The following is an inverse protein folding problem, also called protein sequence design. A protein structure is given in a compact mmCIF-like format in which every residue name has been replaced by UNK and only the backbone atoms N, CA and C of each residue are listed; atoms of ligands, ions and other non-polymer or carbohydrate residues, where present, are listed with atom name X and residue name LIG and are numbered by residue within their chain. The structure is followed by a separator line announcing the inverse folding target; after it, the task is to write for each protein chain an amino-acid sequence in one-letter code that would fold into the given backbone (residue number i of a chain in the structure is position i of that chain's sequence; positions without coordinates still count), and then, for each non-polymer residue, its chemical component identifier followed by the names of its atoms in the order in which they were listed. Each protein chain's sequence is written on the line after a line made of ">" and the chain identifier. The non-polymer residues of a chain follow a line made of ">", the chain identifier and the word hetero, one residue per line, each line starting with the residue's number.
data_IF_784241463125
#
_entry.id   IF_784241463125
#
_cell.length_a   1.000
_cell.length_b   1.000
_cell.length_c   1.000
_cell.angle_alpha   90.00
_cell.angle_beta   90.00
_cell.angle_gamma   90.00
#
_symmetry.space_group_name_H-M   'P 1'
#
loop_
_entity.id
_entity.type
_entity.pdbx_description
1 polymer ?
#
# COMPACT_ATOMS: atom_id res chain seq x y z
N UNK A 1 -52.38 -16.13 10.12
CA UNK A 1 -50.66 -14.91 10.09
C UNK A 1 -50.52 -14.37 8.56
N UNK A 2 -50.37 -12.96 8.69
CA UNK A 2 -50.33 -12.15 7.90
C UNK A 2 -49.74 -12.66 6.55
N UNK A 3 -49.24 -12.12 5.49
CA UNK A 3 -48.17 -12.57 4.50
C UNK A 3 -47.76 -10.87 4.42
N UNK A 4 -48.08 -9.84 5.06
CA UNK A 4 -47.95 -8.53 4.93
C UNK A 4 -47.09 -8.57 5.66
N UNK A 5 -47.31 -8.94 6.98
CA UNK A 5 -45.79 -8.42 8.18
C UNK A 5 -44.55 -9.55 7.71
N UNK A 6 -44.78 -11.05 7.16
CA UNK A 6 -43.62 -11.85 7.12
C UNK A 6 -42.38 -10.57 6.19
N UNK A 7 -43.04 -10.15 4.51
CA UNK A 7 -42.49 -9.68 3.84
C UNK A 7 -42.58 -7.86 4.35
N UNK A 8 -42.97 -7.63 5.36
CA UNK A 8 -42.12 -6.28 6.03
C UNK A 8 -41.20 -6.57 6.90
N UNK A 9 -40.89 -7.81 7.80
CA UNK A 9 -39.35 -8.05 8.74
C UNK A 9 -38.87 -8.72 7.95
N UNK A 10 -38.64 -9.43 6.67
CA UNK A 10 -38.04 -9.63 5.68
C UNK A 10 -37.29 -8.66 5.26
N UNK A 11 -38.00 -7.63 4.58
CA UNK A 11 -37.06 -6.59 3.81
C UNK A 11 -36.52 -5.57 4.84
N UNK A 12 -37.45 -5.19 5.95
CA UNK A 12 -36.29 -4.61 7.20
C UNK A 12 -34.90 -5.26 7.50
N UNK A 13 -35.32 -6.57 7.70
CA UNK A 13 -34.20 -7.35 7.97
C UNK A 13 -33.54 -7.50 6.71
N UNK A 14 -32.97 -7.15 5.63
CA UNK A 14 -32.40 -7.38 4.30
C UNK A 14 -31.80 -5.64 4.49
N UNK A 15 -32.47 -4.66 4.60
CA UNK A 15 -32.04 -3.26 4.53
C UNK A 15 -31.15 -3.21 5.70
N UNK A 16 -31.38 -3.34 7.14
CA UNK A 16 -29.96 -3.60 8.11
C UNK A 16 -29.47 -3.87 7.74
N UNK A 17 -29.04 -5.23 7.36
CA UNK A 17 -28.14 -5.67 6.98
C UNK A 17 -27.08 -5.13 5.99
N UNK A 18 -28.08 -4.71 5.11
CA UNK A 18 -26.86 -3.91 3.89
C UNK A 18 -26.53 -2.86 4.04
N UNK A 19 -27.01 -1.84 5.45
CA UNK A 19 -26.63 -0.92 6.07
C UNK A 19 -25.65 -1.10 6.87
N UNK A 20 -25.75 -1.89 7.90
CA UNK A 20 -24.79 -2.26 8.50
C UNK A 20 -23.40 -2.98 7.63
N UNK A 21 -23.76 -3.56 6.90
CA UNK A 21 -22.52 -3.72 5.62
C UNK A 21 -21.59 -2.65 5.10
N UNK A 22 -22.35 -1.98 4.61
CA UNK A 22 -22.03 -0.30 3.98
C UNK A 22 -21.36 0.05 5.08
N UNK A 23 -21.88 0.48 6.27
CA UNK A 23 -20.87 0.92 7.34
C UNK A 23 -19.75 0.51 7.45
N UNK A 24 -19.99 -0.91 7.81
CA UNK A 24 -18.87 -1.50 8.08
C UNK A 24 -17.57 -1.36 7.10
N UNK A 25 -18.02 -1.66 5.54
CA UNK A 25 -16.70 -1.67 4.54
C UNK A 25 -16.52 -0.43 4.45
N UNK A 26 -17.21 0.70 5.37
CA UNK A 26 -16.60 2.44 4.87
C UNK A 26 -15.54 2.56 6.56
N UNK A 27 -16.08 1.95 7.56
CA UNK A 27 -15.44 2.29 8.63
C UNK A 27 -13.87 0.75 8.14
N UNK A 28 -14.39 -0.54 7.90
CA UNK A 28 -13.06 -1.03 7.57
C UNK A 28 -12.21 -0.56 6.48
N UNK A 29 -12.27 0.13 5.60
CA UNK A 29 -11.44 0.95 4.47
C UNK A 29 -11.03 2.33 5.48
N UNK A 30 -11.19 2.46 6.77
CA UNK A 30 -10.70 3.36 7.40
C UNK A 30 -10.05 2.81 8.51
N UNK A 31 -9.70 1.64 9.07
CA UNK A 31 -9.00 0.67 9.86
C UNK A 31 -7.54 0.13 9.21
N UNK A 32 -7.41 -0.13 8.56
CA UNK A 32 -6.23 -0.73 7.59
C UNK A 32 -4.93 -0.16 8.02
N UNK A 33 -5.17 0.91 8.47
CA UNK A 33 -4.12 1.58 8.06
C UNK A 33 -3.29 2.52 9.28
N UNK A 34 -3.84 2.13 10.54
CA UNK A 34 -3.29 2.55 11.78
C UNK A 34 -2.36 1.43 12.59
N UNK A 35 -1.75 0.32 12.50
CA UNK A 35 -1.16 0.12 13.72
C UNK A 35 -0.57 1.18 14.87
N UNK A 36 -0.98 1.20 16.00
CA UNK A 36 -0.39 2.42 17.11
C UNK A 36 0.69 1.66 17.44
N UNK A 37 1.75 1.75 16.44
CA UNK A 37 3.56 1.54 16.63
C UNK A 37 3.19 2.42 18.09
N UNK A 38 3.83 1.83 19.14
CA UNK A 38 3.88 2.24 20.24
C UNK A 38 4.86 3.05 20.23
N UNK A 39 4.99 4.39 20.02
CA UNK A 39 6.03 5.49 19.75
C UNK A 39 7.36 4.97 20.45
N UNK A 40 8.27 4.52 20.14
CA UNK A 40 9.78 4.44 21.16
C UNK A 40 10.32 5.83 20.21
N UNK A 41 9.95 6.80 20.76
CA UNK A 41 11.47 7.77 20.37
C UNK A 41 12.66 7.32 20.07
N UNK A 42 13.40 8.51 19.68
CA UNK A 42 14.83 7.84 19.62
C UNK A 42 15.26 7.72 21.20
N UNK A 43 16.07 6.25 21.57
CA UNK A 43 16.29 5.73 23.04
C UNK A 43 17.32 6.51 23.70
N UNK A 44 18.02 7.29 23.07
CA UNK A 44 19.51 8.31 23.18
C UNK A 44 18.26 9.62 23.15
N UNK A 45 18.46 10.89 23.80
CA UNK A 45 18.24 12.24 23.58
C UNK A 45 19.06 13.06 22.77
N UNK A 46 20.23 12.57 22.22
CA UNK A 46 21.63 13.41 21.35
C UNK A 46 21.33 12.22 20.28
N UNK A 47 21.66 12.41 19.11
CA UNK A 47 22.03 12.06 18.07
C UNK A 47 23.21 12.67 17.22
N UNK A 48 24.10 11.85 16.48
CA UNK A 48 25.29 12.48 16.06
C UNK A 48 25.36 12.77 14.90
N UNK A 49 25.66 14.31 14.73
CA UNK A 49 25.48 14.35 12.90
C UNK A 49 25.80 13.89 11.99
N UNK A 50 25.72 13.71 10.82
CA UNK A 50 26.20 13.04 9.75
C UNK A 50 27.32 13.64 8.95
N UNK A 51 26.95 14.80 8.94
CA UNK A 51 27.87 16.00 8.62
C UNK A 51 29.16 16.32 9.73
N UNK A 52 29.31 16.57 10.04
CA UNK A 52 30.34 16.85 11.54
C UNK A 52 30.47 16.42 12.78
N UNK A 53 30.09 14.96 12.69
CA UNK A 53 30.18 14.16 13.81
C UNK A 53 30.57 14.46 14.87
N UNK A 54 29.58 15.88 15.52
CA UNK A 54 29.35 16.32 16.78
C UNK A 54 27.50 15.83 17.25
N UNK A 55 27.76 15.57 18.89
CA UNK A 55 26.61 15.87 19.47
C UNK A 55 25.52 16.36 19.58
N UNK A 56 24.27 16.36 19.15
CA UNK A 56 23.09 17.44 19.13
C UNK A 56 21.93 17.10 19.75
N UNK A 57 21.38 17.71 21.05
CA UNK A 57 19.78 17.17 21.04
C UNK A 57 18.95 16.53 20.26
N UNK A 58 18.14 15.82 19.71
CA UNK A 58 17.12 15.31 18.91
C UNK A 58 16.10 16.68 19.29
N UNK A 59 16.25 17.61 18.03
CA UNK A 59 14.84 18.61 17.57
C UNK A 59 13.80 17.73 17.31
N UNK A 60 12.61 18.32 17.39
CA UNK A 60 11.29 17.92 16.42
C UNK A 60 11.50 17.48 14.75
N UNK A 61 12.38 18.11 13.95
CA UNK A 61 12.66 18.01 12.90
C UNK A 61 13.45 16.37 12.66
N UNK A 62 14.44 16.12 13.87
CA UNK A 62 15.29 15.15 13.86
C UNK A 62 14.62 14.02 14.27
N UNK A 63 13.63 14.12 15.43
CA UNK A 63 12.78 13.02 15.93
C UNK A 63 11.74 12.40 14.62
N UNK A 64 11.10 13.57 13.95
CA UNK A 64 10.35 13.29 12.78
C UNK A 64 10.92 12.30 11.42
N UNK A 65 12.17 12.71 11.38
CA UNK A 65 13.35 11.86 10.25
C UNK A 65 13.56 10.86 10.81
N UNK A 66 13.78 10.13 12.43
CA UNK A 66 13.89 9.13 12.70
C UNK A 66 12.75 8.23 12.41
N UNK A 67 11.57 8.72 12.55
CA UNK A 67 10.17 7.97 13.20
C UNK A 67 10.34 7.34 11.38
N UNK A 68 10.43 8.42 10.56
CA UNK A 68 10.21 8.34 9.09
C UNK A 68 11.61 6.99 8.04
N UNK A 69 11.87 6.50 9.49
CA UNK A 69 13.64 5.60 9.07
C UNK A 69 14.62 6.23 8.69
N UNK A 70 14.72 7.53 8.58
CA UNK A 70 15.72 8.32 8.18
C UNK A 70 16.84 8.50 9.57
N UNK A 71 18.29 7.68 8.60
CA UNK A 71 19.46 7.29 9.48
C UNK A 71 20.20 8.36 9.86
N UNK A 72 20.60 8.72 8.69
CA UNK A 72 21.44 10.26 8.74
C UNK A 72 20.30 11.69 9.07
N UNK A 73 20.88 11.84 10.36
CA UNK A 73 20.45 13.15 10.85
C UNK A 73 21.58 14.01 10.55
N UNK A 74 21.09 15.36 10.54
CA UNK A 74 22.68 17.14 10.41
C UNK A 74 21.72 17.99 11.54
N UNK A 75 22.94 18.66 11.88
CA UNK A 75 22.44 19.58 12.98
C UNK A 75 22.03 20.50 12.15
N UNK A 76 21.50 21.99 12.59
CA UNK A 76 20.69 22.89 12.11
C UNK A 76 22.02 23.66 11.01
N UNK A 77 23.25 23.43 11.27
CA UNK A 77 24.15 24.49 10.52
C UNK A 77 24.40 23.31 9.45
N UNK A 78 24.79 22.08 9.07
CA UNK A 78 25.01 21.10 8.42
C UNK A 78 23.80 20.94 7.51
N UNK A 79 22.72 21.22 8.14
CA UNK A 79 21.63 20.84 7.14
C UNK A 79 21.12 22.08 6.11
N UNK A 80 21.41 23.20 6.86
CA UNK A 80 21.66 25.02 5.78
C UNK A 80 22.36 24.39 4.88
N UNK A 81 23.96 23.82 5.24
CA UNK A 81 24.73 23.65 3.94
C UNK A 81 24.19 22.87 2.97
N UNK A 82 23.80 22.00 3.87
CA UNK A 82 23.27 20.91 2.65
C UNK A 82 22.38 21.24 1.92
N UNK A 83 21.00 22.26 2.61
CA UNK A 83 19.97 22.87 1.49
C UNK A 83 20.28 23.44 0.28
N UNK A 84 21.36 24.49 0.97
CA UNK A 84 22.12 25.10 -0.12
C UNK A 84 23.05 24.62 -1.39
N UNK A 85 23.39 23.04 -0.91
CA UNK A 85 24.24 22.83 -1.87
C UNK A 85 23.08 21.54 -3.16
N UNK A 86 22.22 21.92 -2.89
CA UNK A 86 21.27 20.41 -3.67
C UNK A 86 21.03 21.17 -4.86
N UNK A 87 21.00 20.41 -6.09
CA UNK A 87 21.66 20.85 -7.13
C UNK A 87 19.88 21.04 -7.32
N UNK A 88 19.43 22.22 -8.51
CA UNK A 88 18.20 22.42 -8.74
C UNK A 88 18.04 20.54 -9.25
N UNK A 89 17.20 20.28 -8.83
CA UNK A 89 16.40 19.03 -9.18
C UNK A 89 16.27 19.26 -10.26
N UNK A 90 16.80 18.69 -11.13
CA UNK A 90 16.26 18.69 -12.90
C UNK A 90 15.35 17.58 -12.64
N UNK A 91 13.59 17.77 -12.82
CA UNK A 91 12.59 16.87 -13.23
C UNK A 91 13.47 15.97 -14.09
N UNK A 92 13.32 14.35 -13.33
CA UNK A 92 13.40 13.70 -14.87
C UNK A 92 13.01 13.90 -15.91
N UNK A 93 13.60 13.99 -17.24
CA UNK A 93 13.93 14.43 -18.26
C UNK A 93 13.73 12.95 -18.47
N UNK A 94 12.17 12.61 -18.92
CA UNK A 94 12.13 11.55 -20.07
C UNK A 94 12.42 11.53 -21.06
N UNK A 95 14.17 11.08 -21.01
CA UNK A 95 15.01 11.52 -21.99
C UNK A 95 14.07 11.15 -24.09
N UNK A 96 13.97 12.07 -24.34
CA UNK A 96 14.15 11.65 -26.26
C UNK A 96 14.34 10.44 -26.14
N UNK A 97 13.41 9.30 -26.43
CA UNK A 97 13.79 8.55 -27.44
C UNK A 97 13.64 9.06 -28.92
N UNK A 98 14.41 9.85 -29.20
CA UNK A 98 14.40 10.18 -30.59
C UNK A 98 16.27 10.45 -31.44
N UNK A 99 16.43 8.77 -31.87
CA UNK A 99 17.63 8.74 -32.58
C UNK A 99 16.86 7.81 -33.37
N UNK A 100 16.68 7.66 -34.58
CA UNK A 100 17.24 8.03 -35.90
C UNK A 100 17.86 6.36 -36.42
N UNK A 101 17.03 5.89 -37.38
CA UNK A 101 17.74 5.36 -38.50
C UNK A 101 16.85 5.12 -39.63
N UNK A 102 16.62 5.53 -40.50
CA UNK A 102 16.34 5.28 -42.22
C UNK A 102 17.44 4.19 -43.05
N UNK A 103 16.27 4.04 -43.99
CA UNK A 103 16.96 2.75 -44.80
C UNK A 103 17.87 1.31 -44.98
N UNK A 104 16.54 0.81 -45.30
CA UNK A 104 16.98 0.07 -46.26
C UNK A 104 17.33 -1.43 -46.25
N UNK A 105 16.35 -2.54 -46.43
CA UNK A 105 16.69 -3.10 -47.05
C UNK A 105 16.11 -5.04 -46.34
N UNK A 106 15.56 -6.11 -47.37
CA UNK A 106 14.70 -7.48 -47.42
C UNK A 106 15.54 -8.31 -47.24
N UNK A 107 15.00 -9.21 -46.17
CA UNK A 107 14.99 -10.42 -46.19
C UNK A 107 14.05 -10.98 -45.26
N UNK A 108 13.15 -11.84 -45.68
CA UNK A 108 12.31 -12.50 -45.06
C UNK A 108 12.81 -13.92 -44.27
N UNK A 109 11.90 -13.88 -43.45
CA UNK A 109 12.17 -16.33 -43.24
C UNK A 109 11.81 -16.11 -41.53
N UNK A 110 10.78 -17.23 -40.93
CA UNK A 110 9.52 -16.80 -40.40
C UNK A 110 9.60 -17.62 -38.92
N UNK A 111 8.88 -16.92 -37.90
CA UNK A 111 7.99 -17.27 -36.86
C UNK A 111 9.11 -18.52 -35.71
N UNK A 112 8.46 -18.51 -34.66
CA UNK A 112 8.64 -19.61 -33.62
C UNK A 112 9.67 -20.10 -32.38
N UNK A 113 9.23 -19.79 -31.65
CA UNK A 113 9.83 -20.52 -30.31
C UNK A 113 10.74 -19.64 -29.86
N UNK A 114 10.56 -18.58 -28.87
CA UNK A 114 11.67 -18.65 -27.67
C UNK A 114 10.69 -17.72 -26.24
N UNK A 115 9.35 -18.07 -26.38
CA UNK A 115 8.95 -17.60 -24.79
C UNK A 115 9.61 -18.49 -23.84
N UNK A 116 11.20 -17.92 -23.37
CA UNK A 116 11.60 -18.18 -22.07
C UNK A 116 10.51 -17.21 -21.31
N UNK A 117 9.46 -17.49 -20.64
CA UNK A 117 8.74 -17.30 -19.63
C UNK A 117 9.68 -16.89 -18.45
N UNK A 118 10.33 -16.07 -18.35
CA UNK A 118 11.11 -15.77 -17.27
C UNK A 118 10.12 -16.33 -16.05
N UNK A 119 10.37 -17.31 -15.36
CA UNK A 119 9.62 -17.82 -14.46
C UNK A 119 9.74 -16.64 -13.20
N UNK A 120 9.33 -15.45 -12.98
CA UNK A 120 9.15 -14.94 -11.77
C UNK A 120 8.10 -15.85 -11.09
N UNK A 121 9.02 -16.30 -10.25
CA UNK A 121 8.16 -16.81 -8.77
C UNK A 121 7.88 -15.63 -8.05
N UNK A 122 6.86 -15.29 -8.57
CA UNK A 122 5.77 -14.30 -7.72
C UNK A 122 5.27 -15.39 -6.39
N UNK A 123 6.23 -15.23 -5.29
CA UNK A 123 5.91 -14.82 -3.64
C UNK A 123 4.48 -14.10 -3.71
N UNK A 124 3.89 -14.69 -3.62
CA UNK A 124 2.39 -13.92 -3.73
C UNK A 124 2.09 -13.51 -2.11
N UNK A 125 1.79 -12.16 -2.27
CA UNK A 125 1.61 -11.52 -0.66
C UNK A 125 -0.28 -12.56 -0.68
N UNK A 126 0.01 -13.68 0.00
CA UNK A 126 -1.34 -14.24 0.35
C UNK A 126 -2.29 -12.82 1.15
N UNK A 127 -2.80 -12.05 0.42
CA UNK A 127 -4.00 -11.29 0.79
C UNK A 127 -5.28 -11.26 0.99
N UNK A 128 -6.28 -11.14 1.77
CA UNK A 128 -7.52 -11.43 1.86
C UNK A 128 -8.53 -12.07 0.89
N UNK A 129 -8.07 -13.19 -0.20
CA UNK A 129 -9.04 -13.46 -1.27
C UNK A 129 -9.78 -14.57 -0.31
N UNK A 130 -8.38 -15.66 0.62
CA UNK A 130 -9.18 -16.74 1.35
C UNK A 130 -10.05 -16.31 2.15
N UNK A 131 -10.41 -15.37 3.08
CA UNK A 131 -10.96 -14.34 3.92
C UNK A 131 -11.98 -14.00 3.37
N UNK A 132 -12.41 -13.65 2.14
CA UNK A 132 -13.55 -13.38 1.65
C UNK A 132 -13.72 -14.50 0.84
N UNK A 133 -13.33 -15.39 0.37
CA UNK A 133 -13.81 -16.52 -0.02
C UNK A 133 -15.03 -17.30 0.91
N UNK A 134 -14.01 -17.22 2.16
CA UNK A 134 -15.10 -17.92 3.25
C UNK A 134 -16.15 -17.08 4.04
N UNK A 135 -15.81 -16.21 3.74
CA UNK A 135 -17.23 -15.28 4.00
C UNK A 135 -18.27 -15.07 3.25
N UNK A 136 -17.95 -15.31 2.01
CA UNK A 136 -19.53 -15.79 1.00
C UNK A 136 -19.80 -16.94 1.01
N UNK A 137 -18.89 -17.96 1.48
CA UNK A 137 -19.16 -19.54 1.65
C UNK A 137 -20.04 -19.54 2.74
N UNK A 138 -19.96 -19.36 3.56
CA UNK A 138 -20.33 -19.03 5.37
C UNK A 138 -21.83 -19.71 5.16
N UNK A 139 -22.67 -18.40 4.69
CA UNK A 139 -23.74 -17.79 4.76
C UNK A 139 -24.48 -19.12 3.60
N UNK A 140 -24.20 -19.38 2.47
CA UNK A 140 -24.53 -20.64 1.88
C UNK A 140 -24.90 -21.24 2.22
N UNK A 141 -24.00 -21.89 2.93
CA UNK A 141 -23.46 -23.02 3.96
C UNK A 141 -24.32 -23.66 4.74
N UNK A 142 -24.76 -22.37 5.84
CA UNK A 142 -25.61 -22.38 6.93
C UNK A 142 -26.62 -22.63 6.26
N UNK A 143 -27.25 -21.72 5.22
CA UNK A 143 -28.42 -21.36 4.69
C UNK A 143 -28.76 -22.91 4.12
N UNK A 144 -28.22 -23.61 3.27
CA UNK A 144 -28.15 -24.65 2.76
C UNK A 144 -28.25 -25.65 3.64
N UNK A 145 -27.57 -26.17 4.64
CA UNK A 145 -27.99 -26.97 6.12
C UNK A 145 -29.38 -26.41 6.36
N UNK A 146 -29.59 -25.13 6.88
CA UNK A 146 -30.65 -25.18 7.44
C UNK A 146 -32.31 -25.40 6.57
N UNK A 147 -32.49 -25.36 5.23
CA UNK A 147 -33.28 -25.37 4.48
C UNK A 147 -33.40 -27.15 4.11
N UNK A 148 -32.10 -27.66 4.17
CA UNK A 148 -31.97 -29.64 4.14
C UNK A 148 -32.73 -30.34 5.45
N UNK A 149 -32.70 -29.47 6.41
CA UNK A 149 -32.58 -29.97 8.00
C UNK A 149 -34.27 -29.60 8.22
#
# INVERSE_FOLDING_TARGET
>A
MNPSVELIAGVVGIAALVIGFLVWRRSAGRSSGAKPTSYRGPTNMYFTCAGCSGQFAHTKRTVTAWEKGSRRVFCDACHKKWRNAQPPQFPPQRADIASSSRAGGARTVPAQAATARYSSEAKAPGGCLGVLLLLLLIPVVIFAVLTNA
#
